data_IF_193151824805
#
_entry.id   IF_193151824805
#
_cell.length_a   1.000
_cell.length_b   1.000
_cell.length_c   1.000
_cell.angle_alpha   90.00
_cell.angle_beta   90.00
_cell.angle_gamma   90.00
#
_symmetry.space_group_name_H-M   'P 1'
#
loop_
_entity.id
_entity.type
_entity.pdbx_description
1 polymer ?
#
# COMPACT_ATOMS: atom_id res chain seq x y z
N UNK A 1 -8.53 4.98 -8.87
CA UNK A 1 -10.06 4.63 -9.24
C UNK A 1 -11.15 5.05 -8.70
N UNK A 2 -12.15 5.65 -9.51
CA UNK A 2 -13.47 6.14 -8.98
C UNK A 2 -14.76 5.11 -8.80
N UNK A 3 -15.72 5.54 -8.46
CA UNK A 3 -17.14 4.65 -8.34
C UNK A 3 -17.55 4.67 -6.97
N UNK A 4 -19.17 4.30 -7.34
CA UNK A 4 -20.01 3.93 -5.90
C UNK A 4 -19.65 2.56 -5.28
N UNK A 5 -20.43 3.07 -3.67
CA UNK A 5 -19.81 1.90 -3.07
C UNK A 5 -20.66 1.16 -3.46
N UNK A 6 -19.39 -0.59 -3.66
CA UNK A 6 -19.89 -2.24 -4.03
C UNK A 6 -19.91 -1.91 -5.42
N UNK A 7 -19.06 -1.30 -6.59
CA UNK A 7 -18.97 -1.11 -7.59
C UNK A 7 -17.97 -2.35 -8.09
N UNK A 8 -17.40 -3.00 -7.06
CA UNK A 8 -16.04 -3.92 -7.67
C UNK A 8 -14.70 -2.93 -7.46
N UNK A 9 -14.53 -1.90 -6.67
CA UNK A 9 -13.41 -1.33 -7.31
C UNK A 9 -12.24 -2.58 -6.26
N UNK A 10 -12.62 -3.38 -5.11
CA UNK A 10 -11.55 -3.79 -4.23
C UNK A 10 -11.81 -5.03 -5.21
N UNK A 11 -12.77 -5.69 -5.51
CA UNK A 11 -12.28 -6.78 -6.29
C UNK A 11 -11.46 -6.85 -7.57
N UNK A 12 -11.87 -5.59 -8.25
CA UNK A 12 -10.51 -5.31 -9.24
C UNK A 12 -9.02 -5.43 -8.74
N UNK A 13 -8.78 -4.34 -7.47
CA UNK A 13 -7.67 -4.50 -6.63
C UNK A 13 -7.21 -6.24 -6.74
N UNK A 14 -8.16 -6.55 -6.12
CA UNK A 14 -7.54 -8.01 -5.71
C UNK A 14 -7.39 -9.07 -6.62
N UNK A 15 -7.85 -8.94 -7.96
CA UNK A 15 -7.37 -8.98 -9.18
C UNK A 15 -6.32 -8.73 -9.72
N UNK A 16 -5.85 -7.83 -9.52
CA UNK A 16 -4.44 -7.02 -9.83
C UNK A 16 -3.48 -7.72 -8.86
N UNK A 17 -4.00 -7.80 -8.15
CA UNK A 17 -3.07 -8.68 -6.66
C UNK A 17 -2.72 -9.82 -7.11
N UNK A 18 -3.68 -10.79 -7.77
CA UNK A 18 -3.82 -12.00 -7.76
C UNK A 18 -3.67 -12.85 -6.65
N UNK A 19 -5.11 -12.48 -5.97
CA UNK A 19 -6.01 -12.44 -4.57
C UNK A 19 -7.49 -13.21 -5.25
N UNK A 20 -7.66 -13.00 -6.29
CA UNK A 20 -9.07 -13.47 -7.03
C UNK A 20 -9.17 -13.74 -8.55
N UNK A 21 -9.68 -14.49 -8.71
CA UNK A 21 -9.68 -15.01 -9.78
C UNK A 21 -10.23 -14.44 -11.23
N UNK A 22 -9.68 -14.04 -12.41
CA UNK A 22 -10.33 -13.89 -13.73
C UNK A 22 -11.34 -14.22 -14.14
N UNK A 23 -12.39 -13.72 -14.33
CA UNK A 23 -13.51 -14.48 -14.91
C UNK A 23 -12.92 -14.48 -16.70
N UNK A 24 -12.71 -13.37 -17.52
CA UNK A 24 -12.32 -13.37 -18.59
C UNK A 24 -11.45 -11.91 -18.80
N UNK A 25 -10.50 -12.41 -19.67
CA UNK A 25 -9.33 -11.23 -20.41
C UNK A 25 -8.31 -11.57 -19.47
N UNK A 26 -6.96 -11.09 -19.23
CA UNK A 26 -6.01 -10.78 -18.44
C UNK A 26 -5.65 -9.89 -17.77
N UNK A 27 -4.70 -9.72 -16.76
CA UNK A 27 -3.49 -9.06 -16.13
C UNK A 27 -2.21 -8.95 -17.08
N UNK A 28 -1.56 -7.66 -17.18
CA UNK A 28 -0.21 -8.26 -17.70
C UNK A 28 0.72 -7.23 -17.24
N UNK A 29 1.59 -7.91 -16.78
CA UNK A 29 2.67 -7.33 -16.49
C UNK A 29 4.17 -7.30 -16.78
N UNK A 30 4.30 -6.30 -17.34
CA UNK A 30 5.71 -6.63 -18.21
C UNK A 30 5.95 -7.30 -19.34
N UNK A 31 4.49 -7.36 -20.02
CA UNK A 31 3.70 -7.79 -21.14
C UNK A 31 3.34 -9.28 -20.89
N UNK A 32 3.65 -9.78 -19.81
CA UNK A 32 3.19 -11.08 -19.14
C UNK A 32 2.04 -11.48 -18.61
N UNK A 33 1.25 -12.19 -18.68
CA UNK A 33 -0.03 -12.73 -17.78
C UNK A 33 0.63 -13.10 -16.72
N UNK A 34 -0.21 -11.99 -15.20
CA UNK A 34 0.99 -12.27 -13.84
C UNK A 34 0.69 -13.81 -13.39
N UNK A 35 -0.38 -14.72 -14.18
CA UNK A 35 -0.84 -15.98 -13.38
C UNK A 35 0.76 -16.96 -13.81
N UNK A 36 1.25 -16.41 -15.00
CA UNK A 36 2.12 -17.34 -15.56
C UNK A 36 3.64 -17.08 -14.91
N UNK A 37 3.82 -15.76 -14.09
CA UNK A 37 4.93 -15.02 -13.48
C UNK A 37 4.76 -15.22 -12.26
N UNK A 38 3.91 -15.52 -11.29
CA UNK A 38 3.12 -14.96 -9.91
C UNK A 38 4.09 -14.72 -8.85
N UNK A 39 5.44 -15.57 -8.80
CA UNK A 39 6.33 -15.34 -7.81
C UNK A 39 7.54 -13.97 -8.31
N UNK A 40 7.99 -13.54 -9.51
CA UNK A 40 7.90 -12.06 -9.94
C UNK A 40 7.23 -10.85 -9.78
N UNK A 41 6.13 -11.53 -10.19
CA UNK A 41 4.72 -10.47 -10.02
C UNK A 41 4.53 -10.25 -8.39
N UNK A 42 4.62 -10.81 -7.26
CA UNK A 42 4.32 -10.87 -6.29
C UNK A 42 5.43 -9.85 -5.48
N UNK A 43 7.27 -10.17 -5.92
CA UNK A 43 8.33 -9.28 -5.73
C UNK A 43 7.96 -7.71 -5.98
N UNK A 44 7.01 -7.56 -7.55
CA UNK A 44 7.27 -6.14 -7.89
C UNK A 44 6.50 -5.95 -7.14
N UNK A 45 5.00 -5.84 -6.24
CA UNK A 45 4.17 -5.91 -5.73
C UNK A 45 3.76 -5.47 -4.56
N UNK A 46 3.23 -4.11 -3.47
CA UNK A 46 2.86 -4.11 -2.68
C UNK A 46 1.58 -3.84 -2.82
N UNK A 47 0.98 -4.38 -1.29
CA UNK A 47 -0.61 -4.22 -1.61
C UNK A 47 -1.11 -3.35 -0.06
N UNK A 48 -1.61 -2.82 -0.28
CA UNK A 48 -2.30 -2.01 1.26
C UNK A 48 -3.59 -2.07 0.67
N UNK A 49 -4.92 -3.19 1.58
CA UNK A 49 -5.89 -3.46 1.84
C UNK A 49 -6.73 -2.38 2.92
N UNK A 50 -8.06 -2.44 2.81
CA UNK A 50 -8.61 -1.70 3.70
C UNK A 50 -8.23 -1.85 5.32
N UNK A 51 -8.25 -3.00 5.16
CA UNK A 51 -7.55 -3.32 6.80
C UNK A 51 -5.98 -3.17 6.99
N UNK A 52 -5.32 -2.78 8.16
CA UNK A 52 -3.84 -2.41 8.26
C UNK A 52 -2.85 -3.65 8.05
N UNK A 53 -3.86 -5.00 8.69
CA UNK A 53 -3.04 -6.16 8.37
C UNK A 53 -2.28 -6.27 9.60
N UNK A 54 -2.05 -5.74 10.76
CA UNK A 54 -0.89 -5.29 11.61
C UNK A 54 -1.53 -6.35 13.11
N UNK A 55 -0.53 -7.37 13.54
CA UNK A 55 -0.69 -8.78 14.62
C UNK A 55 -0.98 -7.70 15.73
N UNK A 56 -1.87 -7.27 16.26
CA UNK A 56 -1.71 -6.53 17.46
C UNK A 56 -1.12 -7.11 18.92
N UNK A 57 -0.79 -8.20 18.85
CA UNK A 57 0.20 -9.41 20.41
C UNK A 57 1.55 -8.16 20.00
N UNK A 58 2.01 -8.18 18.32
CA UNK A 58 3.45 -7.61 18.09
C UNK A 58 3.50 -6.51 18.08
N UNK A 59 4.98 -5.86 18.16
CA UNK A 59 5.17 -4.42 18.39
C UNK A 59 5.36 -3.87 16.81
N UNK A 60 5.58 -2.72 16.77
CA UNK A 60 5.60 -2.07 15.86
C UNK A 60 7.02 -2.55 14.98
N UNK A 61 8.23 -2.98 15.19
CA UNK A 61 9.59 -3.37 15.16
C UNK A 61 9.42 -4.89 14.27
N UNK A 62 8.58 -5.36 15.38
CA UNK A 62 8.34 -7.29 14.94
C UNK A 62 7.03 -6.90 13.22
N UNK A 63 6.42 -6.24 14.19
CA UNK A 63 5.23 -6.11 12.53
C UNK A 63 5.78 -5.30 11.48
N UNK A 64 6.56 -4.60 11.35
CA UNK A 64 7.52 -4.33 10.29
C UNK A 64 8.12 -5.28 9.48
N UNK A 65 9.02 -5.94 10.45
CA UNK A 65 9.99 -7.38 10.47
C UNK A 65 9.64 -8.06 9.71
N UNK A 66 7.94 -8.61 10.56
CA UNK A 66 7.34 -9.31 9.46
C UNK A 66 6.77 -9.47 8.12
N UNK A 67 6.43 -8.36 8.49
CA UNK A 67 5.49 -8.06 6.71
C UNK A 67 6.32 -7.50 5.42
N UNK A 68 7.64 -7.28 6.13
CA UNK A 68 8.97 -7.10 5.07
C UNK A 68 9.38 -8.26 4.60
N UNK A 69 9.68 -9.52 5.27
CA UNK A 69 9.91 -10.58 5.55
C UNK A 69 9.11 -10.92 4.41
N UNK A 70 7.71 -11.03 4.52
CA UNK A 70 6.99 -11.71 3.85
C UNK A 70 7.08 -11.37 2.04
N UNK A 71 7.12 -10.06 2.10
CA UNK A 71 7.85 -9.34 0.95
C UNK A 71 9.11 -9.80 0.29
N UNK A 72 10.00 -10.41 0.87
CA UNK A 72 11.03 -11.16 0.54
C UNK A 72 12.37 -10.01 0.57
N UNK A 73 11.93 -8.65 1.32
CA UNK A 73 13.04 -8.34 1.50
C UNK A 73 13.18 -8.07 3.25
N UNK A 74 14.47 -7.39 3.75
CA UNK A 74 14.93 -7.07 5.42
C UNK A 74 15.51 -5.60 5.26
N UNK A 75 14.86 -4.90 5.51
CA UNK A 75 15.34 -3.44 5.82
C UNK A 75 16.49 -3.60 7.12
N UNK A 76 17.19 -2.87 7.27
CA UNK A 76 17.59 -2.55 8.24
C UNK A 76 17.14 -1.78 9.43
N UNK A 77 18.10 -1.93 11.06
CA UNK A 77 16.99 -1.21 12.00
C UNK A 77 17.24 0.23 11.81
N UNK A 78 18.53 1.11 10.92
CA UNK A 78 18.22 1.94 10.67
C UNK A 78 17.37 2.70 9.93
N UNK A 79 17.01 2.27 8.89
CA UNK A 79 16.28 2.19 7.83
C UNK A 79 14.80 2.07 8.11
N UNK A 80 14.46 0.99 8.82
CA UNK A 80 13.07 0.82 9.88
C UNK A 80 13.03 2.13 10.76
N UNK A 81 14.28 2.59 11.43
CA UNK A 81 14.01 4.01 12.79
C UNK A 81 13.62 5.05 11.57
N UNK A 82 14.58 5.10 10.49
CA UNK A 82 14.19 6.22 9.85
C UNK A 82 12.46 6.25 9.33
N UNK A 83 11.92 5.65 9.20
CA UNK A 83 10.85 5.37 8.15
C UNK A 83 9.89 5.88 9.36
N UNK A 84 10.22 5.49 10.49
CA UNK A 84 8.83 4.99 11.60
C UNK A 84 8.90 7.17 12.45
N UNK A 85 10.36 7.50 11.69
CA UNK A 85 10.71 8.63 12.04
C UNK A 85 9.91 9.52 11.39
N UNK A 86 9.86 9.59 10.29
CA UNK A 86 9.35 10.14 9.11
C UNK A 86 7.78 10.01 9.12
N UNK A 87 7.26 9.29 9.84
CA UNK A 87 5.51 8.76 9.96
C UNK A 87 5.19 9.15 11.02
N UNK A 88 6.09 10.24 11.81
CA UNK A 88 5.86 10.72 13.07
C UNK A 88 5.63 9.52 14.32
N UNK A 89 5.80 8.41 14.14
CA UNK A 89 6.20 7.27 15.02
C UNK A 89 7.79 7.01 15.70
N UNK A 90 8.55 7.99 15.57
CA UNK A 90 9.83 7.97 16.57
C UNK A 90 9.78 7.80 17.92
N UNK A 91 10.29 6.60 18.12
CA UNK A 91 10.50 6.07 19.44
C UNK A 91 9.49 4.36 19.96
N UNK A 92 8.83 4.87 18.92
CA UNK A 92 7.31 3.40 18.93
C UNK A 92 7.60 2.15 18.98
N UNK A 93 9.13 2.46 18.23
CA UNK A 93 9.13 0.31 17.53
C UNK A 93 8.91 -0.60 18.65
N UNK A 94 9.13 -0.68 19.80
CA UNK A 94 8.87 -1.19 21.04
C UNK A 94 7.59 -1.44 21.34
N UNK A 95 6.59 -0.47 21.11
CA UNK A 95 5.74 -0.82 22.01
C UNK A 95 4.64 -1.30 20.67
N UNK A 96 3.70 -2.13 21.58
CA UNK A 96 2.89 -3.17 20.61
C UNK A 96 1.61 -2.50 20.22
N UNK A 97 1.11 -2.87 19.07
CA UNK A 97 0.36 -2.61 17.89
C UNK A 97 -0.94 -2.44 19.05
N UNK A 98 -1.79 -3.03 19.76
CA UNK A 98 -2.75 -2.70 20.34
C UNK A 98 -2.83 -1.10 20.90
N UNK A 99 -1.62 -1.22 21.62
CA UNK A 99 -1.63 0.37 22.69
C UNK A 99 -1.92 1.26 21.74
N UNK A 100 -1.54 1.46 20.33
CA UNK A 100 -1.40 2.11 19.12
C UNK A 100 -3.00 3.29 19.31
N UNK A 101 -3.31 4.10 19.25
CA UNK A 101 -4.67 4.78 18.28
C UNK A 101 -4.97 4.34 16.89
N UNK A 102 -5.71 4.16 16.27
CA UNK A 102 -6.33 4.12 14.96
C UNK A 102 -5.31 4.52 13.65
N UNK A 103 -5.29 6.14 13.91
CA UNK A 103 -4.01 6.65 13.30
C UNK A 103 -2.44 6.46 12.95
N UNK A 104 -2.32 5.77 14.50
CA UNK A 104 -0.93 5.50 14.33
C UNK A 104 -1.10 4.06 13.97
N UNK A 105 -1.96 2.91 14.03
CA UNK A 105 -1.63 1.89 13.40
C UNK A 105 -1.62 2.01 11.70
N UNK A 106 -2.61 2.53 11.14
CA UNK A 106 -2.41 3.88 9.91
C UNK A 106 -1.33 3.70 10.05
N UNK A 107 -0.68 4.46 10.04
CA UNK A 107 0.85 4.98 9.71
C UNK A 107 1.88 4.17 9.61
N UNK A 108 1.93 3.07 10.98
CA UNK A 108 2.44 1.88 11.03
C UNK A 108 2.33 1.10 10.03
N UNK A 109 1.17 0.72 8.93
CA UNK A 109 0.69 0.00 8.08
C UNK A 109 1.43 0.87 6.72
N UNK A 110 1.18 1.82 6.69
CA UNK A 110 1.72 3.25 5.09
C UNK A 110 3.21 3.15 5.45
N UNK A 111 4.03 2.80 6.84
CA UNK A 111 5.64 2.50 6.86
C UNK A 111 6.08 1.46 5.64
N UNK A 112 5.26 0.37 5.61
CA UNK A 112 6.12 -0.41 4.97
C UNK A 112 5.91 0.00 3.63
N UNK A 113 5.29 0.51 2.99
CA UNK A 113 5.05 1.31 1.30
C UNK A 113 6.92 1.78 1.32
N UNK A 114 7.29 2.82 2.61
CA UNK A 114 8.39 3.29 2.22
C UNK A 114 9.41 2.05 2.69
N UNK A 115 9.26 1.34 3.02
CA UNK A 115 10.33 0.38 3.17
C UNK A 115 10.31 -0.94 2.25
N UNK A 116 9.70 -1.02 1.24
CA UNK A 116 9.11 -1.84 0.08
C UNK A 116 9.97 -1.38 -1.06
N UNK A 117 10.84 -2.31 -2.02
CA UNK A 117 11.46 -2.14 -2.82
C UNK A 117 10.15 -2.14 -4.19
N UNK A 118 8.87 -3.15 -4.00
CA UNK A 118 8.02 -3.36 -4.95
C UNK A 118 7.81 -2.01 -6.05
N UNK A 119 7.72 -2.16 -7.22
CA UNK A 119 7.57 -1.04 -8.38
C UNK A 119 6.10 -0.78 -7.94
N UNK A 120 4.82 -2.16 -7.95
CA UNK A 120 3.50 -1.31 -8.28
C UNK A 120 3.37 -1.69 -6.49
N UNK A 121 2.41 -0.46 -6.59
CA UNK A 121 1.74 -0.20 -5.33
C UNK A 121 0.21 -0.24 -5.72
N UNK A 122 -0.36 -1.41 -4.86
CA UNK A 122 -1.68 -1.31 -4.91
C UNK A 122 -2.38 -1.10 -3.67
N UNK A 123 -3.10 0.19 -3.94
CA UNK A 123 -4.04 1.20 -2.40
C UNK A 123 -5.43 0.47 -2.49
N UNK A 124 -5.88 0.26 -1.38
CA UNK A 124 -7.46 0.26 -1.34
C UNK A 124 -7.92 1.16 0.10
N UNK A 125 -8.19 2.11 -0.55
CA UNK A 125 -8.98 3.95 0.13
C UNK A 125 -7.72 4.06 1.03
N UNK A 126 -6.43 4.65 0.86
CA UNK A 126 -5.09 4.12 1.84
C UNK A 126 -5.51 5.87 2.30
N UNK A 127 -6.47 6.65 2.11
CA UNK A 127 -6.40 8.16 2.66
C UNK A 127 -7.49 7.81 3.76
N UNK A 128 -8.24 6.39 4.30
CA UNK A 128 -9.40 6.77 5.18
C UNK A 128 -8.56 6.66 6.83
N UNK A 129 -9.36 7.75 7.88
CA UNK A 129 -8.80 7.64 9.04
C UNK A 129 -7.32 7.94 9.23
N UNK A 130 -7.05 8.97 7.67
CA UNK A 130 -5.88 10.08 8.00
C UNK A 130 -6.43 11.44 8.64
N UNK A 131 -5.39 12.10 9.25
CA UNK A 131 -5.52 13.52 9.30
C UNK A 131 -5.15 14.40 8.36
N UNK A 132 -4.86 15.80 7.86
CA UNK A 132 -4.51 15.86 7.04
C UNK A 132 -2.92 16.13 6.79
N UNK A 133 -2.38 16.06 7.96
CA UNK A 133 -0.55 16.10 7.60
C UNK A 133 -0.16 13.97 7.06
N UNK A 134 -1.19 13.35 8.08
CA UNK A 134 -1.09 12.10 7.39
C UNK A 134 -1.40 11.84 5.72
N UNK A 135 -2.46 12.30 5.46
CA UNK A 135 -2.67 12.50 3.81
C UNK A 135 -1.62 13.45 3.30
N UNK A 136 -0.86 14.65 3.50
CA UNK A 136 0.17 14.76 2.53
C UNK A 136 1.37 14.32 3.12
N UNK A 137 2.18 13.41 3.98
CA UNK A 137 2.35 12.43 3.66
C UNK A 137 2.80 11.30 2.97
N UNK A 138 1.29 10.76 2.83
CA UNK A 138 1.19 9.76 2.14
C UNK A 138 1.46 10.04 0.42
N UNK A 139 0.51 11.19 0.36
CA UNK A 139 0.73 12.12 -0.83
C UNK A 139 2.39 12.19 -1.27
N UNK A 140 3.46 12.86 -1.09
CA UNK A 140 4.14 12.90 -0.63
C UNK A 140 5.48 11.46 -1.23
N UNK A 141 4.74 10.33 -0.56
CA UNK A 141 5.34 9.18 -0.75
C UNK A 141 4.97 8.76 -2.10
N UNK A 142 3.61 8.77 -2.58
CA UNK A 142 3.77 7.72 -3.88
C UNK A 142 4.22 9.21 -4.51
N UNK A 143 4.61 10.40 -4.70
CA UNK A 143 4.79 11.11 -5.71
C UNK A 143 5.81 10.77 -5.86
N UNK A 144 7.16 10.61 -4.94
CA UNK A 144 8.55 9.78 -5.11
C UNK A 144 8.45 8.62 -5.17
N UNK A 145 7.55 8.06 -4.64
CA UNK A 145 7.55 6.15 -5.86
C UNK A 145 7.13 6.32 -6.92
N UNK A 146 6.56 7.51 -7.78
CA UNK A 146 6.53 7.45 -9.07
C UNK A 146 8.04 8.44 -9.96
N UNK A 147 7.94 9.29 -9.33
CA UNK A 147 9.07 10.01 -9.62
C UNK A 147 10.66 8.60 -9.93
N UNK A 148 10.79 7.87 -8.82
CA UNK A 148 11.68 6.90 -9.35
C UNK A 148 11.62 5.59 -10.26
N UNK A 149 9.94 6.18 -10.79
CA UNK A 149 9.67 5.04 -11.61
C UNK A 149 8.90 4.04 -11.66
N UNK A 150 8.26 3.89 -10.44
CA UNK A 150 7.45 2.93 -9.66
C UNK A 150 5.58 3.24 -10.25
N UNK A 151 4.92 2.59 -10.29
CA UNK A 151 3.19 2.59 -10.40
C UNK A 151 2.49 2.51 -9.32
N UNK A 152 1.18 3.38 -9.47
CA UNK A 152 0.48 3.15 -8.16
C UNK A 152 -1.18 3.09 -8.77
N UNK A 153 -1.34 2.17 -8.55
CA UNK A 153 -3.22 1.68 -8.53
C UNK A 153 -3.73 2.29 -7.36
N UNK A 154 -4.70 3.17 -7.01
CA UNK A 154 -5.53 3.55 -5.88
C UNK A 154 -6.63 3.78 -6.10
N UNK A 155 -7.80 3.49 -4.71
CA UNK A 155 -9.31 3.24 -5.30
C UNK A 155 -9.00 4.43 -4.07
N UNK A 156 -10.16 5.93 -4.15
CA UNK A 156 -10.64 7.01 -3.28
C UNK A 156 -11.22 7.51 -3.92
N UNK A 157 -12.44 8.06 -2.75
CA UNK A 157 -13.44 8.51 -2.69
C UNK A 157 -13.45 9.88 -2.63
N UNK A 158 -11.76 10.51 -2.26
CA UNK A 158 -11.20 11.67 -2.34
C UNK A 158 -10.09 12.20 -3.53
N UNK A 159 -10.64 13.07 -3.76
CA UNK A 159 -8.94 13.78 -4.68
C UNK A 159 -7.97 14.31 -4.29
N UNK A 160 -7.18 13.32 -3.89
CA UNK A 160 -5.88 13.90 -3.18
C UNK A 160 -4.86 14.18 -4.69
N UNK A 161 -4.13 15.32 -4.51
CA UNK A 161 -3.09 15.83 -5.11
C UNK A 161 -2.31 15.21 -5.42
N UNK A 162 -1.53 14.14 -6.02
CA UNK A 162 -0.17 13.32 -5.96
C UNK A 162 0.93 13.75 -6.66
N UNK A 163 1.24 14.89 -6.48
CA UNK A 163 2.26 16.40 -6.95
C UNK A 163 1.80 16.70 -8.22
N UNK A 164 2.51 16.82 -9.27
CA UNK A 164 2.22 16.36 -10.69
C UNK A 164 1.68 16.06 -11.69
N UNK A 165 2.42 14.69 -11.47
CA UNK A 165 2.04 13.21 -11.73
C UNK A 165 1.04 12.96 -12.40
N UNK A 166 0.44 13.24 -14.04
CA UNK A 166 -0.46 12.54 -14.58
C UNK A 166 -1.14 11.18 -14.07
N UNK A 167 -2.49 11.49 -13.60
CA UNK A 167 -3.41 10.52 -12.90
C UNK A 167 -4.13 9.98 -13.97
N UNK A 168 -4.15 8.91 -14.31
CA UNK A 168 -5.02 8.37 -15.46
C UNK A 168 -6.52 8.00 -14.69
N UNK A 169 -7.61 8.42 -14.70
CA UNK A 169 -8.68 8.01 -13.85
C UNK A 169 -9.38 6.78 -14.38
N UNK A 170 -9.62 6.01 -13.32
CA UNK A 170 -10.70 4.27 -14.57
C UNK A 170 -11.87 4.74 -13.28
N UNK A 171 -13.14 4.92 -14.13
CA UNK A 171 -14.37 4.62 -13.14
C UNK A 171 -14.90 3.68 -13.51
N UNK A 172 -15.30 3.21 -12.54
CA UNK A 172 -16.28 1.64 -12.86
C UNK A 172 -17.70 2.05 -12.45
N UNK A 173 -18.35 1.91 -13.82
CA UNK A 173 -19.96 1.40 -13.45
C UNK A 173 -20.61 -0.11 -13.13
N UNK A 174 -21.48 0.08 -12.49
CA UNK A 174 -22.50 -0.72 -12.45
C UNK A 174 -22.79 -1.79 -14.03
N UNK A 175 -22.66 -2.52 -13.68
CA UNK A 175 -23.36 -3.64 -15.35
C UNK A 175 -24.65 -3.71 -15.08
#
# INVERSE_FOLDING_TARGET
MAGANGVGKTSLLRMVCGLASIEAGDILWNGSPIHAQREAYRQDLCYLGHLNALQESMTVDENLAFITALGGFAPDKAQTQAVLTRFGLRGRGRQLVRHLSQGQKRRVALSRLALSPARLWVLDEPYVAMDEAGIGLLADLIARHLDAGGLAVLTSHQRVPIGNVPAQMLELQAA
#
